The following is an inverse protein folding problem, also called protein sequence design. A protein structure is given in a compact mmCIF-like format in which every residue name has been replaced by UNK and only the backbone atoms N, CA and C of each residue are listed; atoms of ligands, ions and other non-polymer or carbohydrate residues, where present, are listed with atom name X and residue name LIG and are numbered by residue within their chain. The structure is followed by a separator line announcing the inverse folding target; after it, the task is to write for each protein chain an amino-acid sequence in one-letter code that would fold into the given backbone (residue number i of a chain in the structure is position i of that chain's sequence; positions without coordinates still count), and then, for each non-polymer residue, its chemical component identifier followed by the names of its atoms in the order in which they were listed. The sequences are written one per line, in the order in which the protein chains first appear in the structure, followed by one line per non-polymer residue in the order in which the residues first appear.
data_IF_493890028747
#
_entry.id   IF_493890028747
#
_cell.length_a   1.000
_cell.length_b   1.000
_cell.length_c   1.000
_cell.angle_alpha   90.00
_cell.angle_beta   90.00
_cell.angle_gamma   90.00
#
_symmetry.space_group_name_H-M   'P 1'
#
loop_
_entity.id
_entity.type
_entity.pdbx_description
1 polymer ?
#
# COMPACT_ATOMS: atom_id res chain seq x y z
N UNK A 1 -24.26 12.30 -18.54
CA UNK A 1 -22.84 11.92 -18.34
C UNK A 1 -21.70 12.61 -17.60
N UNK A 2 -22.00 12.16 -17.22
CA UNK A 2 -20.56 12.22 -15.87
C UNK A 2 -19.13 12.34 -15.73
N UNK A 3 -18.56 12.98 -16.74
CA UNK A 3 -16.67 12.32 -17.33
C UNK A 3 -16.38 12.05 -16.12
N UNK A 4 -16.03 10.33 -16.02
CA UNK A 4 -14.94 10.15 -14.90
C UNK A 4 -13.91 10.28 -15.19
N UNK A 5 -13.30 11.42 -15.05
CA UNK A 5 -11.82 11.94 -15.59
C UNK A 5 -11.00 11.07 -14.20
N UNK A 6 -11.31 10.63 -13.03
CA UNK A 6 -10.91 11.20 -11.64
C UNK A 6 -9.45 10.04 -11.70
N UNK A 7 -9.35 9.39 -12.07
CA UNK A 7 -8.22 8.03 -12.09
C UNK A 7 -6.76 7.89 -13.36
N UNK A 8 -6.87 8.39 -14.22
CA UNK A 8 -6.50 8.87 -15.70
C UNK A 8 -4.99 9.26 -15.72
N UNK A 9 -5.45 10.67 -14.62
CA UNK A 9 -4.38 11.80 -14.70
C UNK A 9 -3.54 12.01 -12.92
N UNK A 10 -4.34 10.64 -12.58
CA UNK A 10 -3.51 10.50 -11.23
C UNK A 10 -2.20 10.30 -10.70
N UNK A 11 -0.90 11.46 -10.59
CA UNK A 11 0.63 10.73 -10.91
C UNK A 11 1.12 10.23 -9.57
N UNK A 12 0.42 10.98 -8.40
CA UNK A 12 1.01 10.92 -7.06
C UNK A 12 -0.14 10.22 -6.14
N UNK A 13 0.28 9.32 -5.45
CA UNK A 13 -0.54 8.98 -4.39
C UNK A 13 -0.34 8.97 -3.36
N UNK A 14 -0.45 9.47 -1.93
CA UNK A 14 -0.06 9.33 -0.83
C UNK A 14 -1.43 9.12 0.57
N UNK A 15 -1.11 7.74 0.74
CA UNK A 15 -2.01 6.93 1.93
C UNK A 15 -1.35 7.09 3.16
N UNK A 16 -2.00 6.64 4.48
CA UNK A 16 -1.68 6.60 5.72
C UNK A 16 -2.60 5.79 6.56
N UNK A 17 -2.38 5.08 7.47
CA UNK A 17 -2.88 4.40 8.54
C UNK A 17 -4.04 2.99 7.49
N UNK A 18 -3.52 2.65 6.81
CA UNK A 18 -4.35 1.51 5.41
C UNK A 18 -4.00 0.44 5.37
N UNK A 19 -4.80 -0.27 5.54
CA UNK A 19 -4.98 -2.08 5.35
C UNK A 19 -5.24 -2.72 4.18
N UNK A 20 -4.15 -2.72 2.90
CA UNK A 20 -4.18 -3.15 2.00
C UNK A 20 -3.86 -4.83 1.99
N UNK A 21 -4.67 -5.42 0.66
CA UNK A 21 -4.20 -6.64 0.77
C UNK A 21 -3.56 -6.45 -0.87
N UNK A 22 -3.09 -7.68 -1.48
CA UNK A 22 -2.31 -7.83 -2.44
C UNK A 22 -3.19 -7.43 -3.83
N UNK A 23 -4.73 -7.57 -3.77
CA UNK A 23 -6.13 -7.46 -4.89
C UNK A 23 -6.33 -5.70 -4.67
N UNK A 24 -6.15 -5.31 -3.70
CA UNK A 24 -6.37 -3.53 -3.12
C UNK A 24 -5.16 -2.67 -4.07
N UNK A 25 -4.12 -3.38 -3.78
CA UNK A 25 -2.58 -2.85 -4.65
C UNK A 25 -3.08 -3.09 -6.49
N UNK A 26 -3.50 -4.10 -7.17
CA UNK A 26 -3.62 -4.40 -8.08
C UNK A 26 -4.79 -3.30 -8.90
N UNK A 27 -6.37 -3.76 -8.19
CA UNK A 27 -6.85 -2.83 -8.27
C UNK A 27 -6.45 -0.79 -8.09
N UNK A 28 -6.08 -0.46 -6.73
CA UNK A 28 -5.42 1.22 -7.14
C UNK A 28 -4.36 1.65 -8.58
N UNK A 29 -3.36 0.34 -8.77
CA UNK A 29 -2.68 0.45 -9.99
C UNK A 29 -3.77 0.27 -11.10
N UNK A 30 -4.44 0.08 -11.34
CA UNK A 30 -5.03 -0.41 -12.32
C UNK A 30 -6.72 1.17 -12.71
N UNK A 31 -6.66 1.40 -11.30
CA UNK A 31 -7.44 2.66 -11.51
C UNK A 31 -6.50 3.98 -11.51
N UNK A 32 -5.64 4.22 -11.63
CA UNK A 32 -4.90 5.10 -11.48
C UNK A 32 -3.61 4.77 -12.33
N UNK A 33 -3.88 4.78 -14.33
CA UNK A 33 -2.62 4.16 -14.86
C UNK A 33 -1.36 5.51 -15.44
N UNK A 34 -1.40 6.34 -15.05
CA UNK A 34 -0.34 7.38 -15.04
C UNK A 34 0.45 7.82 -13.50
N UNK A 35 0.32 6.68 -12.56
CA UNK A 35 0.43 6.71 -11.08
C UNK A 35 2.28 6.77 -11.46
N UNK A 36 3.07 7.70 -11.21
CA UNK A 36 3.99 8.05 -11.18
C UNK A 36 5.48 8.03 -9.88
N UNK A 37 4.11 8.64 -9.08
CA UNK A 37 4.96 7.76 -7.12
C UNK A 37 3.66 7.35 -6.35
N UNK A 38 4.00 6.70 -5.45
CA UNK A 38 3.29 6.19 -3.93
C UNK A 38 4.03 6.22 -2.78
N UNK A 39 3.76 6.94 -2.11
CA UNK A 39 3.83 6.57 -0.83
C UNK A 39 2.77 6.36 0.13
N UNK A 40 2.90 5.08 0.82
CA UNK A 40 2.28 4.18 2.35
C UNK A 40 2.99 4.74 3.34
N UNK A 41 1.97 5.58 4.57
CA UNK A 41 2.69 5.24 5.87
C UNK A 41 2.29 4.35 6.46
N UNK A 42 2.05 3.41 7.66
CA UNK A 42 1.61 2.97 8.56
C UNK A 42 0.83 1.26 7.80
N UNK A 43 1.88 0.74 6.42
CA UNK A 43 0.67 0.02 5.86
C UNK A 43 0.71 -1.67 6.22
N UNK A 44 -0.19 -2.61 6.45
CA UNK A 44 -0.03 -3.47 6.42
C UNK A 44 -1.12 -4.67 5.05
N UNK A 45 -1.44 -5.83 5.72
CA UNK A 45 -2.50 -6.65 5.23
C UNK A 45 -2.13 -7.39 3.60
N UNK A 46 -0.78 -7.22 3.20
CA UNK A 46 -0.31 -7.93 2.36
C UNK A 46 0.83 -8.57 2.32
N UNK A 47 1.34 -9.44 1.32
CA UNK A 47 2.72 -10.32 1.32
C UNK A 47 3.26 -10.13 -0.17
N UNK A 48 2.48 -9.90 -1.29
CA UNK A 48 3.04 -9.54 -2.45
C UNK A 48 2.64 -8.17 -3.14
N UNK A 49 3.91 -7.46 -3.51
CA UNK A 49 3.39 -6.14 -4.43
C UNK A 49 3.84 -6.06 -5.67
N UNK A 50 3.04 -6.19 -6.47
CA UNK A 50 3.28 -6.48 -8.09
C UNK A 50 3.10 -4.80 -8.56
N UNK A 51 4.12 -4.49 -9.23
CA UNK A 51 3.96 -2.90 -10.26
C UNK A 51 4.66 -3.37 -11.16
N UNK A 52 4.16 -3.62 -12.16
CA UNK A 52 4.57 -3.34 -13.73
C UNK A 52 4.12 -2.28 -14.70
N UNK A 53 3.68 -1.12 -13.97
CA UNK A 53 3.30 0.15 -14.58
C UNK A 53 4.84 0.80 -15.24
N UNK A 54 5.36 0.70 -16.67
CA UNK A 54 6.26 1.43 -16.80
C UNK A 54 6.43 3.10 -16.54
N UNK A 55 5.52 3.48 -15.80
CA UNK A 55 5.25 5.32 -15.20
C UNK A 55 5.45 5.34 -14.12
N UNK A 56 5.46 4.26 -13.07
CA UNK A 56 5.64 4.27 -11.67
C UNK A 56 7.29 4.24 -11.28
N UNK A 57 7.56 5.38 -10.89
CA UNK A 57 9.05 5.33 -10.63
C UNK A 57 9.59 4.95 -9.14
N UNK A 58 8.50 5.74 -8.40
CA UNK A 58 8.94 5.97 -6.79
C UNK A 58 7.86 4.98 -5.85
N UNK A 59 8.35 4.57 -5.14
CA UNK A 59 7.52 4.07 -3.94
C UNK A 59 8.48 4.01 -2.52
N UNK A 60 7.40 4.49 -1.91
CA UNK A 60 8.02 4.41 -0.39
C UNK A 60 7.02 3.97 0.27
N UNK A 61 7.55 3.00 1.17
CA UNK A 61 6.70 2.10 2.12
C UNK A 61 7.15 1.99 3.46
N UNK A 62 6.51 3.34 4.78
CA UNK A 62 6.84 3.42 5.49
C UNK A 62 5.96 2.88 7.03
N UNK A 63 6.50 2.41 7.54
CA UNK A 63 5.76 1.68 8.85
C UNK A 63 5.25 0.38 8.50
N UNK A 64 5.74 -0.52 7.62
CA UNK A 64 5.45 -1.81 7.51
C UNK A 64 5.17 -2.63 8.51
N UNK A 65 3.93 -2.90 8.99
CA UNK A 65 3.25 -3.28 9.88
C UNK A 65 2.82 -4.60 9.37
N UNK A 66 3.37 -6.27 9.76
CA UNK A 66 2.61 -7.64 9.34
C UNK A 66 2.05 -8.45 10.43
N UNK A 67 0.55 -8.70 9.76
CA UNK A 67 -0.46 -9.35 10.57
C UNK A 67 -0.46 -10.68 10.31
N UNK A 68 0.56 -11.53 10.31
CA UNK A 68 0.27 -13.09 10.63
C UNK A 68 0.84 -13.87 11.65
N UNK A 69 -0.37 -14.34 11.89
CA UNK A 69 -0.06 -15.88 12.94
C UNK A 69 0.56 -16.55 11.94
N UNK A 70 1.84 -17.15 12.47
CA UNK A 70 2.39 -18.10 11.38
C UNK A 70 4.22 -17.33 11.14
N UNK A 71 4.48 -18.25 11.13
CA UNK A 71 6.39 -18.52 10.96
C UNK A 71 6.10 -18.73 9.23
N UNK A 72 7.64 -17.65 8.83
CA UNK A 72 7.88 -17.26 7.40
C UNK A 72 7.21 -17.10 6.35
N UNK A 73 6.66 -15.76 6.52
CA UNK A 73 6.09 -14.69 5.81
C UNK A 73 6.90 -13.38 5.48
N UNK A 74 7.42 -13.61 4.27
CA UNK A 74 8.01 -12.53 3.45
C UNK A 74 7.27 -11.60 2.79
N UNK A 75 7.76 -10.49 2.28
CA UNK A 75 7.07 -9.41 1.58
C UNK A 75 7.60 -9.60 0.27
N UNK A 76 7.57 -9.96 -0.90
CA UNK A 76 7.95 -9.98 -2.17
C UNK A 76 7.55 -8.94 -2.88
N UNK A 77 8.40 -8.24 -3.47
CA UNK A 77 8.29 -6.72 -4.23
C UNK A 77 8.55 -7.46 -5.70
N UNK A 78 7.71 -7.09 -6.55
CA UNK A 78 8.30 -7.34 -8.17
C UNK A 78 7.67 -5.85 -8.72
N UNK A 79 8.98 -5.42 -9.15
CA UNK A 79 8.53 -3.60 -9.51
C UNK A 79 9.94 -3.76 -10.72
N UNK A 80 9.74 -3.98 -11.77
CA UNK A 80 11.30 -4.35 -12.82
C UNK A 80 11.64 -2.86 -13.29
N UNK A 81 10.33 -2.11 -12.99
CA UNK A 81 10.67 -0.58 -14.21
C UNK A 81 10.51 0.52 -13.01
N UNK A 82 10.83 0.33 -11.32
CA UNK A 82 10.65 1.10 -10.44
C UNK A 82 11.84 1.53 -10.27
N UNK A 83 11.91 3.18 -10.19
CA UNK A 83 13.80 3.44 -10.07
C UNK A 83 13.89 4.00 -8.50
N UNK A 84 13.21 4.28 -7.98
CA UNK A 84 13.37 4.79 -6.38
C UNK A 84 12.34 3.78 -5.23
N UNK A 85 12.97 2.95 -4.41
CA UNK A 85 12.33 2.26 -3.56
C UNK A 85 12.84 2.55 -2.05
N UNK A 86 11.95 3.32 -1.24
CA UNK A 86 11.94 3.31 0.18
C UNK A 86 11.15 2.27 1.18
N UNK A 87 11.99 1.48 1.67
CA UNK A 87 11.07 0.58 2.64
C UNK A 87 11.50 1.23 4.08
N UNK A 88 10.71 1.35 4.70
CA UNK A 88 10.97 1.60 6.56
C UNK A 88 9.84 1.27 7.35
N UNK A 89 10.04 0.26 7.88
CA UNK A 89 8.70 -0.60 9.02
C UNK A 89 10.03 -1.83 10.40
N UNK A 90 9.17 -2.46 10.42
CA UNK A 90 9.43 -3.40 11.65
C UNK A 90 9.94 -5.33 10.79
N UNK A 91 10.76 -5.68 11.77
CA UNK A 91 11.36 -6.98 11.10
C UNK A 91 10.57 -7.43 10.27
N UNK A 92 10.23 -7.28 8.86
CA UNK A 92 10.32 -7.80 7.85
C UNK A 92 11.06 -8.46 6.89
N UNK A 93 11.58 -9.52 6.74
CA UNK A 93 12.69 -9.64 5.04
C UNK A 93 11.85 -9.57 4.20
N UNK A 94 11.95 -8.83 3.46
CA UNK A 94 12.08 -7.60 2.07
C UNK A 94 12.73 -8.67 0.90
N UNK A 95 11.88 -9.77 0.40
CA UNK A 95 12.37 -10.14 -1.08
C UNK A 95 12.29 -9.30 -2.01
N UNK A 96 12.99 -9.18 -3.13
CA UNK A 96 13.06 -7.76 -3.81
C UNK A 96 13.37 -9.20 -5.34
N UNK A 97 12.55 -9.34 -5.65
CA UNK A 97 12.43 -10.52 -6.75
C UNK A 97 12.80 -9.88 -8.33
N UNK A 98 11.84 -9.02 -8.56
CA UNK A 98 12.17 -8.03 -9.65
C UNK A 98 12.31 -6.78 -9.86
N UNK A 99 13.26 -6.05 -9.39
CA UNK A 99 13.27 -4.93 -9.51
C UNK A 99 14.96 -4.18 -10.00
N UNK A 100 14.81 -4.91 -11.28
CA UNK A 100 16.13 -4.51 -12.39
C UNK A 100 16.40 -3.13 -12.54
N UNK A 101 15.51 -2.22 -12.23
CA UNK A 101 15.48 -1.03 -12.51
C UNK A 101 15.62 0.26 -11.56
N UNK A 102 15.65 -0.85 -10.42
CA UNK A 102 16.37 0.05 -8.74
C UNK A 102 17.28 0.59 -9.23
N UNK A 103 17.40 2.30 -9.35
CA UNK A 103 18.62 3.07 -9.05
C UNK A 103 19.00 3.44 -7.35
N UNK A 104 17.86 3.62 -6.61
CA UNK A 104 18.30 4.14 -6.04
C UNK A 104 17.19 3.15 -4.38
N UNK A 105 17.61 2.26 -3.99
CA UNK A 105 17.37 1.66 -2.51
C UNK A 105 17.55 2.04 -1.61
N UNK A 106 16.56 2.02 -0.24
CA UNK A 106 17.26 2.64 1.02
C UNK A 106 16.19 1.82 1.95
N UNK A 107 16.64 1.40 2.67
CA UNK A 107 16.30 0.50 3.89
C UNK A 107 16.08 1.01 5.34
N UNK A 108 15.48 1.31 6.14
CA UNK A 108 15.32 1.81 7.56
C UNK A 108 14.47 0.90 8.74
N UNK A 109 14.76 0.33 9.54
CA UNK A 109 13.87 -0.17 10.75
C UNK A 109 13.64 1.27 11.62
N UNK A 110 12.26 0.78 12.19
CA UNK A 110 11.67 2.11 13.16
C UNK A 110 11.21 1.12 13.92
N UNK A 111 11.26 2.23 15.41
CA UNK A 111 11.46 1.81 16.91
C UNK A 111 10.22 1.62 16.99
N UNK A 112 9.90 0.62 18.32
CA UNK A 112 8.43 -0.95 17.79
C UNK A 112 7.41 -0.09 18.46
N UNK A 113 7.25 0.13 20.51
CA UNK A 113 6.43 -0.10 21.29
C UNK A 113 4.99 1.03 20.41
N UNK A 114 5.41 2.36 20.46
CA UNK A 114 4.67 3.46 20.27
C UNK A 114 3.95 3.17 18.79
N UNK A 115 4.46 3.03 17.78
CA UNK A 115 4.14 2.89 16.57
C UNK A 115 2.49 2.07 15.72
N UNK A 116 3.29 0.73 16.78
CA UNK A 116 1.93 -0.61 16.72
C UNK A 116 1.18 0.22 17.22
N UNK A 117 0.83 0.55 18.89
CA UNK A 117 0.22 1.35 19.44
C UNK A 117 -0.80 2.27 19.03
N UNK A 118 0.09 3.24 18.30
CA UNK A 118 -0.76 4.02 17.51
C UNK A 118 -1.60 3.91 16.18
N UNK A 119 -0.96 2.74 15.73
CA UNK A 119 -1.70 2.20 14.56
C UNK A 119 -3.22 1.49 14.67
N UNK A 120 -2.89 1.07 15.98
CA UNK A 120 -4.45 0.21 16.81
C UNK A 120 -4.93 1.23 16.99
N UNK A 121 -4.66 2.01 17.74
CA UNK A 121 -5.73 3.44 18.23
C UNK A 121 -6.03 3.57 17.35
N UNK A 122 -5.37 4.66 16.00
CA UNK A 122 -6.03 5.21 15.40
C UNK A 122 -6.98 4.21 14.18
N UNK A 123 -6.39 3.29 13.94
CA UNK A 123 -7.43 2.52 13.42
C UNK A 123 -8.94 2.13 13.89
N UNK A 124 -8.77 2.14 15.33
CA UNK A 124 -9.87 1.61 16.02
C UNK A 124 -10.74 2.90 16.20
N UNK A 125 -9.86 4.33 16.37
CA UNK A 125 -10.68 5.36 15.90
C UNK A 125 -11.13 6.12 14.60
N UNK A 126 -10.67 5.27 13.47
CA UNK A 126 -10.73 5.73 12.32
C UNK A 126 -12.19 4.65 11.65
N UNK A 127 -12.43 3.95 12.69
CA UNK A 127 -13.80 3.36 12.63
C UNK A 127 -15.38 4.30 12.20
N UNK A 128 -14.75 5.76 12.02
CA UNK A 128 -15.76 6.98 11.63
C UNK A 128 -15.80 7.51 10.44
N UNK A 129 -14.19 7.21 9.57
CA UNK A 129 -13.89 7.80 8.67
C UNK A 129 -14.37 6.35 7.32
N UNK A 130 -15.86 7.07 6.50
CA UNK A 130 -15.87 6.37 5.06
C UNK A 130 -14.93 7.03 4.24
N UNK A 131 -14.33 6.05 3.84
CA UNK A 131 -13.33 6.20 2.95
C UNK A 131 -13.98 6.13 1.29
N UNK A 132 -14.44 7.65 1.06
CA UNK A 132 -14.75 7.78 -0.25
C UNK A 132 -14.28 7.19 -1.75
N UNK A 133 -13.55 6.00 -1.50
CA UNK A 133 -12.68 5.52 -2.47
C UNK A 133 -14.30 4.82 -3.51
N UNK A 134 -14.17 5.47 -4.93
CA UNK A 134 -15.09 5.01 -5.65
C UNK A 134 -15.47 3.47 -5.34
N UNK A 135 -17.08 3.09 -5.28
CA UNK A 135 -17.11 2.15 -5.02
C UNK A 135 -17.10 0.50 -5.69
N UNK A 136 -16.40 0.96 -6.62
CA UNK A 136 -15.84 0.21 -7.78
C UNK A 136 -14.84 -0.81 -7.38
N UNK A 137 -14.01 0.14 -6.77
CA UNK A 137 -12.67 -0.73 -5.78
C UNK A 137 -12.99 -1.62 -5.00
N UNK A 138 -13.83 -2.14 -4.28
CA UNK A 138 -13.68 -2.75 -3.36
C UNK A 138 -14.36 -4.19 -3.95
N UNK A 139 -14.27 -5.16 -3.34
CA UNK A 139 -14.58 -6.61 -3.88
C UNK A 139 -15.76 -7.27 -2.96
N UNK A 140 -16.01 -8.61 -3.47
CA UNK A 140 -17.18 -8.91 -2.66
C UNK A 140 -17.06 -9.59 -1.01
N UNK A 141 -15.75 -8.87 -0.43
CA UNK A 141 -15.67 -9.45 0.93
C UNK A 141 -15.66 -8.28 1.78
N UNK A 142 -16.25 -7.57 1.61
CA UNK A 142 -16.28 -5.76 1.90
C UNK A 142 -17.70 -6.18 2.99
N UNK A 143 -17.84 -6.54 3.86
CA UNK A 143 -19.39 -5.98 4.48
C UNK A 143 -19.66 -5.04 5.56
N UNK A 144 -21.00 -3.96 4.52
CA UNK A 144 -21.01 -2.81 4.95
C UNK A 144 -21.93 -3.37 5.93
N UNK A 145 -21.46 -2.62 7.21
CA UNK A 145 -22.70 -2.48 8.35
C UNK A 145 -23.38 -1.43 8.60
N UNK A 146 -24.85 -1.23 7.89
CA UNK A 146 -25.52 -0.27 8.49
C UNK A 146 -26.05 -0.03 9.20
N UNK A 147 -25.89 0.72 10.40
CA UNK A 147 -26.78 0.85 11.72
C UNK A 147 -27.47 2.36 11.85
N UNK A 148 -28.42 2.58 11.58
CA UNK A 148 -29.68 3.99 11.99
C UNK A 148 -29.29 4.94 13.26
#
# INVERSE_FOLDING_TARGET
MERLLSGSLLKNIKLEYVVLSDDHFVKLLSGCPALETMEVDMVGGFSRLEISSLKMKRLNLKGLLYFSIGNDHFLEIHAPYLHNLEISGFHQECRLVDVSSVVNAKRSTLDVPKMYMLFLKKISMMRKIVVRIPIKFLGPSSKIIYKS
#
